data_IF_498342784639
#
_entry.id   IF_498342784639
#
_cell.length_a   1.000
_cell.length_b   1.000
_cell.length_c   1.000
_cell.angle_alpha   90.00
_cell.angle_beta   90.00
_cell.angle_gamma   90.00
#
_symmetry.space_group_name_H-M   'P 1'
#
loop_
_entity.id
_entity.type
_entity.pdbx_description
1 polymer ?
#
# COMPACT_ATOMS: atom_id res chain seq x y z
N UNK A 1 6.35 -8.62 14.78
CA UNK A 1 7.10 -8.13 13.91
C UNK A 1 6.94 -9.10 12.44
N UNK A 2 7.24 -8.25 10.93
CA UNK A 2 6.33 -9.28 10.34
C UNK A 2 7.69 -9.98 9.83
N UNK A 3 8.54 -9.51 9.92
CA UNK A 3 9.77 -10.58 9.40
C UNK A 3 10.20 -11.92 9.93
N UNK A 4 9.61 -11.61 11.50
CA UNK A 4 9.62 -12.79 12.56
C UNK A 4 8.46 -13.72 12.91
N UNK A 5 7.25 -13.13 11.83
CA UNK A 5 6.10 -13.87 12.07
C UNK A 5 6.74 -15.25 10.58
N UNK A 6 7.39 -14.84 9.78
CA UNK A 6 7.85 -16.17 8.51
C UNK A 6 6.25 -15.97 7.80
N UNK A 7 5.64 -15.36 8.08
CA UNK A 7 4.10 -15.31 6.88
C UNK A 7 4.48 -14.73 5.97
N UNK A 8 5.68 -14.19 5.17
CA UNK A 8 5.71 -13.89 3.94
C UNK A 8 7.25 -14.81 3.85
N UNK A 9 7.28 -15.31 2.38
CA UNK A 9 8.40 -16.23 1.91
C UNK A 9 9.59 -15.42 1.93
N UNK A 10 9.73 -14.07 1.76
CA UNK A 10 10.78 -13.20 1.74
C UNK A 10 10.94 -12.11 2.52
N UNK A 11 12.24 -11.54 3.15
CA UNK A 11 12.00 -10.22 3.90
C UNK A 11 10.85 -9.49 3.26
N UNK A 12 10.68 -8.45 4.19
CA UNK A 12 9.91 -7.01 3.82
C UNK A 12 11.00 -6.22 2.89
N UNK A 13 11.28 -5.61 1.75
CA UNK A 13 12.15 -4.65 1.43
C UNK A 13 11.49 -3.72 1.45
N UNK A 14 10.71 -2.90 1.70
CA UNK A 14 9.87 -1.69 2.63
C UNK A 14 11.19 -0.97 3.42
N UNK A 15 11.44 0.14 3.08
CA UNK A 15 12.32 1.32 2.99
C UNK A 15 11.48 2.16 4.00
N UNK A 16 12.46 2.55 4.64
CA UNK A 16 12.21 3.24 6.37
C UNK A 16 12.87 4.67 6.33
N UNK A 17 12.34 5.70 5.74
CA UNK A 17 13.30 7.01 5.81
C UNK A 17 12.41 7.88 6.06
N UNK A 18 13.25 8.81 6.47
CA UNK A 18 12.43 10.50 7.02
C UNK A 18 11.46 11.10 5.80
N UNK A 19 10.39 11.23 6.19
CA UNK A 19 9.69 12.25 5.28
C UNK A 19 9.78 13.63 4.67
N UNK A 20 10.02 13.28 3.43
CA UNK A 20 10.26 14.82 2.53
C UNK A 20 9.37 15.57 1.74
N UNK A 21 9.52 16.65 1.34
CA UNK A 21 8.40 17.00 -0.02
C UNK A 21 7.16 16.21 -0.09
N UNK A 22 6.07 16.61 0.05
CA UNK A 22 5.00 15.76 -0.27
C UNK A 22 4.51 16.85 -1.62
N UNK A 23 3.87 16.38 -2.56
CA UNK A 23 3.59 16.83 -4.16
C UNK A 23 2.62 16.45 -3.95
N UNK A 24 1.05 17.13 -4.43
CA UNK A 24 -0.09 16.62 -4.04
C UNK A 24 -0.58 16.13 -5.86
N UNK A 25 -0.77 14.99 -5.82
CA UNK A 25 -1.25 14.42 -7.30
C UNK A 25 -2.38 15.29 -8.04
N UNK A 26 -2.97 15.65 -8.86
CA UNK A 26 -4.11 16.42 -9.81
C UNK A 26 -5.11 15.47 -8.92
N UNK A 27 -6.37 16.52 -9.30
CA UNK A 27 -7.79 16.43 -8.48
C UNK A 27 -8.04 15.09 -9.04
N UNK A 28 -7.92 14.14 -10.14
CA UNK A 28 -8.72 12.98 -10.72
C UNK A 28 -7.77 11.94 -10.22
N UNK A 29 -6.52 12.30 -9.60
CA UNK A 29 -6.25 11.43 -8.93
C UNK A 29 -6.98 10.92 -7.51
N UNK A 30 -7.17 11.95 -6.83
CA UNK A 30 -7.91 12.01 -5.30
C UNK A 30 -8.87 11.43 -5.66
N UNK A 31 -9.19 10.28 -4.21
CA UNK A 31 -10.61 9.41 -4.48
C UNK A 31 -10.81 8.63 -5.65
N UNK A 32 -10.28 8.32 -6.20
CA UNK A 32 -10.00 7.40 -7.72
C UNK A 32 -11.34 6.50 -7.60
N UNK A 33 -10.93 5.58 -6.51
CA UNK A 33 -11.53 4.23 -6.74
C UNK A 33 -13.06 4.76 -5.93
N UNK A 34 -13.46 5.84 -5.45
CA UNK A 34 -14.83 6.06 -4.41
C UNK A 34 -15.85 6.93 -6.10
N UNK A 35 -14.48 7.39 -6.59
CA UNK A 35 -15.31 8.11 -7.75
C UNK A 35 -15.64 7.18 -8.85
N UNK A 36 -14.69 6.39 -9.40
CA UNK A 36 -14.77 5.19 -10.16
C UNK A 36 -14.67 3.46 -9.24
N UNK A 37 -15.87 3.07 -8.70
CA UNK A 37 -15.69 1.97 -8.39
C UNK A 37 -15.29 0.94 -9.04
N UNK A 38 -15.31 0.42 -10.05
CA UNK A 38 -15.08 -0.30 -11.03
C UNK A 38 -13.50 -0.37 -11.66
N UNK A 39 -12.82 0.71 -11.14
CA UNK A 39 -12.11 1.46 -11.42
C UNK A 39 -10.31 0.23 -11.53
N UNK A 40 -9.67 0.70 -12.11
CA UNK A 40 -8.49 -0.59 -11.66
C UNK A 40 -7.80 -0.28 -10.39
N UNK A 41 -7.41 -1.73 -9.72
CA UNK A 41 -6.40 -1.71 -8.63
C UNK A 41 -5.80 -3.41 -8.39
N UNK A 42 -5.24 -3.13 -8.13
CA UNK A 42 -4.04 -4.62 -8.06
C UNK A 42 -4.02 -5.03 -6.34
N UNK A 43 -4.82 -3.90 -5.72
CA UNK A 43 -5.12 -4.40 -4.00
C UNK A 43 -5.96 -5.36 -3.14
N UNK A 44 -5.45 -6.03 -2.50
CA UNK A 44 -6.60 -7.00 -2.33
C UNK A 44 -6.02 -7.33 -0.52
N UNK A 45 -7.07 -7.64 0.51
CA UNK A 45 -6.59 -8.46 1.82
C UNK A 45 -6.22 -9.26 1.67
N UNK A 46 -5.01 -9.48 2.31
CA UNK A 46 -4.12 -11.49 2.63
C UNK A 46 -4.57 -11.55 4.47
N UNK A 47 -5.41 -12.26 4.40
CA UNK A 47 -5.99 -12.72 5.79
C UNK A 47 -4.70 -13.74 6.65
N UNK A 48 -3.40 -12.65 6.59
CA UNK A 48 -2.42 -13.11 7.55
C UNK A 48 -2.97 -13.37 8.66
N UNK A 49 -2.36 -14.03 9.90
CA UNK A 49 -2.85 -14.38 11.28
C UNK A 49 -1.12 -13.97 11.62
N UNK A 50 -1.04 -13.62 12.97
CA UNK A 50 0.39 -12.83 13.58
C UNK A 50 0.71 -13.11 14.68
#
# INVERSE_FOLDING_TARGET
RVDKSGAWGKPAATLIGKATDWWVAEGYHQDYLLKNPEGYTCHWVRKVEF
#
